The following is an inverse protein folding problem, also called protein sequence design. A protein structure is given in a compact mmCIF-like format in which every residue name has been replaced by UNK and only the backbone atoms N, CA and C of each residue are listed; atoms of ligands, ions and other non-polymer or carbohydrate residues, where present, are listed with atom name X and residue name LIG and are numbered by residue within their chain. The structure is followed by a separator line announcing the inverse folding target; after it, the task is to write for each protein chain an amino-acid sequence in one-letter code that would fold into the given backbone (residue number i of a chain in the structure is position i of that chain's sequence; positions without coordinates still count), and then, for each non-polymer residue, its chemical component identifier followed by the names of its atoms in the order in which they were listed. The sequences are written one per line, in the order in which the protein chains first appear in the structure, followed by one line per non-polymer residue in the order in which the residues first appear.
data_IF_436986011838
#
_entry.id   IF_436986011838
#
_cell.length_a   1.000
_cell.length_b   1.000
_cell.length_c   1.000
_cell.angle_alpha   90.00
_cell.angle_beta   90.00
_cell.angle_gamma   90.00
#
_symmetry.space_group_name_H-M   'P 1'
#
loop_
_entity.id
_entity.type
_entity.pdbx_description
1 polymer ?
#
# COMPACT_ATOMS: atom_id res chain seq x y z
N UNK A 1 11.92 9.28 -29.69
CA UNK A 1 11.54 8.29 -29.21
C UNK A 1 10.65 7.48 -29.70
N UNK A 2 10.22 5.74 -29.77
CA UNK A 2 9.17 5.06 -29.93
C UNK A 2 8.36 5.10 -28.82
N UNK A 3 7.11 5.66 -28.81
CA UNK A 3 6.30 5.77 -28.32
C UNK A 3 5.60 4.32 -27.30
N UNK A 4 5.47 2.80 -28.54
CA UNK A 4 5.43 1.96 -27.35
C UNK A 4 7.14 1.45 -26.47
N UNK A 5 8.05 1.56 -26.84
CA UNK A 5 9.08 1.64 -25.96
C UNK A 5 9.12 2.36 -24.75
N UNK A 6 8.84 3.57 -24.88
CA UNK A 6 8.31 4.68 -23.93
C UNK A 6 7.62 4.38 -22.69
N UNK A 7 6.13 3.75 -23.41
CA UNK A 7 5.24 3.19 -22.73
C UNK A 7 5.67 1.98 -21.42
N UNK A 8 6.44 0.57 -22.26
CA UNK A 8 7.03 -0.39 -21.91
C UNK A 8 7.89 0.12 -21.02
N UNK A 9 8.79 1.06 -21.10
CA UNK A 9 9.75 1.13 -19.79
C UNK A 9 9.43 2.11 -18.85
N UNK A 10 8.17 2.89 -18.86
CA UNK A 10 7.17 3.22 -17.51
C UNK A 10 6.64 2.04 -16.83
N UNK A 11 5.96 1.18 -17.41
CA UNK A 11 4.87 0.00 -17.38
C UNK A 11 6.02 -1.23 -16.43
N UNK A 12 7.60 -0.59 -16.63
CA UNK A 12 8.55 -1.32 -16.61
C UNK A 12 8.74 -1.33 -14.79
N UNK A 13 8.77 -0.08 -14.69
CA UNK A 13 8.79 0.65 -14.06
C UNK A 13 8.30 0.96 -12.82
N UNK A 14 6.85 0.69 -12.83
CA UNK A 14 5.75 0.27 -11.78
C UNK A 14 5.84 -0.94 -11.90
N UNK A 15 6.04 -1.59 -12.36
CA UNK A 15 6.58 -3.10 -12.25
C UNK A 15 7.05 -4.00 -11.43
N UNK A 16 8.34 -2.58 -11.55
CA UNK A 16 9.37 -2.68 -10.44
C UNK A 16 8.98 -2.94 -8.86
N UNK A 17 8.00 -1.34 -8.70
CA UNK A 17 7.56 -1.00 -7.79
C UNK A 17 6.43 -2.12 -6.75
N UNK A 18 5.48 -2.38 -7.71
CA UNK A 18 5.02 -3.57 -7.81
C UNK A 18 5.52 -4.92 -6.80
N UNK A 19 6.57 -5.02 -7.37
CA UNK A 19 7.51 -6.38 -7.23
C UNK A 19 8.20 -6.08 -6.02
N UNK A 20 8.44 -4.75 -5.45
CA UNK A 20 9.10 -4.31 -3.88
C UNK A 20 7.98 -5.22 -2.72
N UNK A 21 6.56 -4.85 -3.08
CA UNK A 21 5.54 -5.15 -2.57
C UNK A 21 5.78 -6.54 -2.25
N UNK A 22 5.92 -7.32 -2.94
CA UNK A 22 6.41 -8.92 -2.71
C UNK A 22 7.74 -9.21 -1.90
N UNK A 23 8.71 -8.43 -1.45
CA UNK A 23 9.59 -8.29 -0.93
C UNK A 23 8.81 -8.44 0.22
N UNK A 24 8.10 -7.83 1.04
CA UNK A 24 7.75 -7.13 2.24
C UNK A 24 7.09 -8.98 2.85
N UNK A 25 7.20 -9.57 2.13
CA UNK A 25 6.41 -11.59 2.36
C UNK A 25 7.29 -11.98 2.57
N UNK A 26 8.86 -11.83 2.42
CA UNK A 26 10.29 -12.62 2.56
C UNK A 26 10.12 -12.98 3.85
N UNK A 27 10.63 -12.16 4.60
CA UNK A 27 10.60 -12.37 6.38
C UNK A 27 9.74 -13.51 6.63
N UNK A 28 8.67 -13.71 6.72
CA UNK A 28 7.51 -15.20 6.76
C UNK A 28 8.21 -16.62 6.29
N UNK A 29 9.06 -16.27 5.46
CA UNK A 29 9.83 -17.70 5.25
C UNK A 29 10.81 -18.39 6.29
N UNK A 30 10.90 -17.27 6.85
CA UNK A 30 12.19 -17.89 8.03
C UNK A 30 11.37 -17.87 9.34
N UNK A 31 10.04 -18.08 9.14
CA UNK A 31 9.25 -17.81 10.86
C UNK A 31 7.84 -18.99 10.50
N UNK A 32 7.87 -19.77 11.19
CA UNK A 32 7.18 -20.81 10.54
C UNK A 32 5.89 -20.67 11.92
N UNK A 33 5.94 -20.44 13.19
CA UNK A 33 4.77 -20.81 13.95
C UNK A 33 4.85 -19.32 15.06
N UNK A 34 3.69 -18.65 14.83
CA UNK A 34 3.56 -17.49 15.91
C UNK A 34 2.43 -17.56 16.81
N UNK A 35 2.66 -17.29 17.88
CA UNK A 35 1.68 -17.54 19.12
C UNK A 35 0.73 -16.43 18.85
N UNK A 36 -0.52 -16.42 19.50
CA UNK A 36 -1.57 -15.44 19.74
C UNK A 36 -0.86 -14.16 19.95
N UNK A 37 0.06 -14.07 21.03
CA UNK A 37 1.01 -12.93 21.20
C UNK A 37 1.60 -12.71 20.16
N UNK A 38 2.09 -12.77 19.83
CA UNK A 38 3.16 -12.55 18.68
C UNK A 38 1.71 -12.22 17.19
N UNK A 39 0.61 -13.19 16.99
CA UNK A 39 0.11 -11.95 16.03
C UNK A 39 -0.37 -10.80 16.17
N UNK A 40 -1.09 -10.82 17.61
CA UNK A 40 -1.56 -9.51 18.10
C UNK A 40 -0.30 -8.41 17.94
N UNK A 41 0.95 -8.54 18.21
CA UNK A 41 2.10 -7.69 18.10
C UNK A 41 2.12 -7.52 16.42
N UNK A 42 1.97 -8.30 15.75
CA UNK A 42 2.33 -8.26 14.45
C UNK A 42 1.52 -7.56 13.51
N UNK A 43 0.12 -7.37 13.75
CA UNK A 43 -1.03 -6.70 13.32
C UNK A 43 -1.10 -5.52 14.35
N UNK A 44 -0.10 -5.03 15.41
CA UNK A 44 0.15 -3.56 15.90
C UNK A 44 1.06 -2.88 14.53
N UNK A 45 2.11 -3.73 14.40
CA UNK A 45 3.25 -3.31 13.27
C UNK A 45 2.75 -3.16 12.18
N UNK A 46 1.94 -3.66 11.58
CA UNK A 46 1.24 -3.71 10.18
C UNK A 46 0.16 -2.41 10.58
N UNK A 47 -0.40 -2.22 11.20
CA UNK A 47 -1.29 -0.74 11.90
C UNK A 47 0.20 0.62 11.87
N UNK A 48 1.02 0.15 12.66
CA UNK A 48 2.19 1.36 13.31
C UNK A 48 2.31 1.54 11.61
N UNK A 49 3.32 0.64 10.72
CA UNK A 49 3.81 1.09 9.32
C UNK A 49 2.42 1.14 8.52
N UNK A 50 1.50 0.99 8.50
CA UNK A 50 0.26 1.48 7.41
C UNK A 50 0.01 3.16 8.03
N UNK A 51 -0.13 3.16 9.07
CA UNK A 51 -0.40 4.41 9.71
C UNK A 51 0.88 5.60 9.52
N UNK A 52 2.16 5.37 9.73
CA UNK A 52 3.17 6.06 9.45
C UNK A 52 3.59 6.24 7.91
N UNK A 53 3.49 5.13 6.71
CA UNK A 53 3.34 5.05 5.44
C UNK A 53 2.38 6.23 5.12
N UNK A 54 1.08 6.32 5.47
CA UNK A 54 0.39 7.37 5.19
C UNK A 54 0.62 8.44 5.66
N UNK A 55 1.21 8.63 6.61
CA UNK A 55 1.86 9.94 7.05
C UNK A 55 2.74 10.48 6.16
N UNK A 56 3.98 9.72 6.23
CA UNK A 56 5.31 10.28 5.91
C UNK A 56 5.50 10.20 4.22
N UNK A 57 4.85 9.38 3.19
CA UNK A 57 5.00 8.77 2.45
C UNK A 57 3.62 8.91 1.55
N UNK A 58 2.27 9.39 1.84
CA UNK A 58 1.38 10.39 1.36
C UNK A 58 1.17 11.19 1.47
N UNK A 59 0.63 11.86 2.73
CA UNK A 59 0.21 12.82 3.34
C UNK A 59 1.03 13.68 2.79
N UNK A 60 2.89 13.61 3.08
CA UNK A 60 3.66 14.57 2.47
C UNK A 60 3.75 15.13 1.28
N UNK A 61 3.87 13.94 0.26
CA UNK A 61 3.70 14.22 -0.81
C UNK A 61 2.53 14.47 -1.46
N UNK A 62 1.02 14.53 -1.27
CA UNK A 62 -0.26 15.49 -1.64
C UNK A 62 0.60 17.28 -0.79
N UNK A 63 0.78 16.95 0.02
CA UNK A 63 1.05 18.23 0.52
C UNK A 63 2.01 19.28 -0.38
N UNK A 64 3.10 18.06 -0.38
CA UNK A 64 3.93 18.62 -1.69
C UNK A 64 3.79 18.84 -3.29
N UNK A 65 2.64 18.30 -3.67
CA UNK A 65 2.25 18.36 -4.75
C UNK A 65 1.25 19.19 -5.07
N UNK A 66 0.59 19.66 -3.96
CA UNK A 66 -1.00 20.45 -3.58
C UNK A 66 -1.63 21.27 -2.40
N UNK A 67 -2.64 21.33 -2.46
CA UNK A 67 -3.33 22.47 -1.49
C UNK A 67 -3.40 21.43 -0.13
N UNK A 68 -3.59 21.03 1.14
CA UNK A 68 -4.60 20.36 2.54
C UNK A 68 -5.68 20.52 1.31
N UNK A 69 -6.26 21.14 1.28
CA UNK A 69 -7.97 21.06 1.15
C UNK A 69 -8.35 19.79 -0.10
N UNK A 70 -7.78 19.61 -1.35
CA UNK A 70 -7.56 18.60 -2.45
C UNK A 70 -7.11 17.27 -1.59
N UNK A 71 -5.59 17.60 -0.86
CA UNK A 71 -5.18 16.42 0.30
C UNK A 71 -6.90 16.00 1.08
N UNK A 72 -7.52 16.45 1.55
CA UNK A 72 -8.48 16.29 2.53
C UNK A 72 -9.63 15.95 1.74
N UNK A 73 -10.22 16.35 0.72
CA UNK A 73 -11.16 15.81 -0.21
C UNK A 73 -10.58 14.27 -0.91
N UNK A 74 -9.04 14.30 -1.59
CA UNK A 74 -8.84 12.40 -1.74
C UNK A 74 -9.14 11.96 -0.27
N UNK A 75 -8.50 12.37 1.12
CA UNK A 75 -8.56 11.41 1.78
C UNK A 75 -9.80 11.05 2.62
N UNK A 76 -11.22 11.97 2.21
CA UNK A 76 -12.58 11.25 2.79
C UNK A 76 -12.94 10.74 1.31
N UNK A 77 -12.51 10.71 0.11
CA UNK A 77 -12.92 9.68 -0.84
C UNK A 77 -12.37 8.35 -0.32
N UNK A 78 -11.32 8.41 -0.30
CA UNK A 78 -10.74 7.40 0.51
C UNK A 78 -11.00 6.50 1.76
N UNK A 79 -11.73 7.13 2.56
CA UNK A 79 -12.78 7.05 3.96
C UNK A 79 -13.65 6.10 3.33
N UNK A 80 -14.62 6.80 2.35
CA UNK A 80 -15.71 6.93 1.42
C UNK A 80 -15.82 4.78 1.18
N UNK A 81 -14.50 5.20 0.24
CA UNK A 81 -14.46 3.29 -0.40
C UNK A 81 -14.70 2.97 0.42
N UNK A 82 -13.58 2.80 1.46
CA UNK A 82 -13.65 1.50 2.87
C UNK A 82 -15.25 1.45 3.11
N UNK A 83 -15.81 2.43 3.53
CA UNK A 83 -17.23 2.34 3.91
C UNK A 83 -18.18 1.96 2.87
N UNK A 84 -18.31 1.88 1.55
CA UNK A 84 -18.56 1.42 0.90
C UNK A 84 -18.48 0.08 0.27
N UNK A 85 -17.27 -0.27 0.35
CA UNK A 85 -16.57 -1.60 -0.01
C UNK A 85 -17.06 -2.56 1.49
N UNK A 86 -17.37 -2.01 2.76
CA UNK A 86 -17.43 -2.70 3.59
C UNK A 86 -19.16 -3.19 3.36
N UNK A 87 -20.19 -2.16 3.17
CA UNK A 87 -21.49 -1.90 2.80
C UNK A 87 -21.96 -3.01 1.75
N UNK A 88 -20.58 -3.40 0.50
CA UNK A 88 -20.88 -3.76 -0.77
C UNK A 88 -20.63 -5.60 -0.22
N UNK A 89 -19.71 -5.47 0.45
CA UNK A 89 -18.90 -7.15 0.70
C UNK A 89 -20.23 -7.54 1.66
N UNK A 90 -20.45 -6.42 2.65
CA UNK A 90 -21.56 -7.26 3.61
C UNK A 90 -22.81 -7.64 2.70
N UNK A 91 -23.16 -6.83 1.92
CA UNK A 91 -24.43 -7.15 1.02
C UNK A 91 -24.46 -8.01 0.32
N UNK A 92 -23.14 -8.45 0.15
CA UNK A 92 -23.23 -9.62 -0.89
C UNK A 92 -23.55 -11.25 -0.28
N UNK A 93 -24.45 -12.18 -0.84
CA UNK A 93 -24.93 -13.39 -0.29
C UNK A 93 -23.96 -14.04 -0.74
N UNK A 94 -22.68 -13.93 0.26
CA UNK A 94 -21.78 -15.17 0.21
C UNK A 94 -21.97 -16.74 0.69
N UNK A 95 -22.62 -17.91 0.06
CA UNK A 95 -23.23 -18.53 0.23
C UNK A 95 -22.35 -19.63 1.61
N UNK A 96 -23.30 -20.07 2.47
CA UNK A 96 -22.75 -19.82 4.14
C UNK A 96 -21.87 -21.42 4.70
N UNK A 97 -21.02 -21.48 4.83
CA UNK A 97 -20.55 -22.29 5.59
C UNK A 97 -19.49 -21.71 6.56
N UNK A 98 -19.97 -22.10 7.89
CA UNK A 98 -19.38 -21.88 8.85
C UNK A 98 -17.62 -21.40 9.08
N UNK A 99 -17.41 -20.02 9.63
CA UNK A 99 -16.02 -19.60 10.24
C UNK A 99 -15.04 -19.46 9.03
N UNK A 100 -14.75 -19.75 7.79
CA UNK A 100 -13.69 -19.54 6.42
C UNK A 100 -14.16 -18.17 5.70
N UNK A 101 -15.73 -17.64 6.03
CA UNK A 101 -16.21 -16.99 5.38
C UNK A 101 -15.97 -15.57 5.52
N UNK A 102 -15.89 -15.56 7.26
CA UNK A 102 -15.59 -14.38 8.04
C UNK A 102 -13.91 -13.69 7.61
N UNK A 103 -13.25 -14.79 7.86
CA UNK A 103 -11.93 -14.55 7.30
C UNK A 103 -12.08 -14.33 6.32
N UNK A 104 -12.33 -15.12 4.57
CA UNK A 104 -12.33 -15.01 3.68
C UNK A 104 -13.38 -13.57 3.03
N UNK A 105 -14.39 -12.80 3.68
CA UNK A 105 -14.29 -11.67 3.70
C UNK A 105 -13.91 -10.40 3.98
N UNK A 106 -12.98 -10.34 5.32
CA UNK A 106 -12.00 -9.42 5.71
C UNK A 106 -11.13 -9.79 4.59
N UNK A 107 -10.11 -11.12 4.32
CA UNK A 107 -9.53 -10.90 3.03
C UNK A 107 -9.44 -10.20 1.74
N UNK A 108 -11.20 -10.27 1.18
CA UNK A 108 -11.58 -9.94 0.52
C UNK A 108 -11.50 -7.75 0.23
N UNK A 109 -11.98 -7.57 1.83
CA UNK A 109 -11.97 -6.09 1.94
C UNK A 109 -10.63 -5.64 1.74
N UNK A 110 -9.69 -6.16 2.85
CA UNK A 110 -8.22 -5.28 3.13
C UNK A 110 -7.37 -5.72 1.88
N UNK A 111 -7.41 -7.23 0.67
CA UNK A 111 -7.23 -7.03 -0.59
C UNK A 111 -7.45 -6.20 -1.54
N UNK A 112 -8.85 -5.99 -1.14
CA UNK A 112 -9.31 -4.99 -2.57
C UNK A 112 -9.56 -3.41 -2.50
N UNK A 113 -9.20 -3.09 -1.09
CA UNK A 113 -8.87 -1.55 -0.55
C UNK A 113 -7.77 -1.47 -0.90
N UNK A 114 -7.06 -2.13 -0.49
CA UNK A 114 -5.42 -2.21 -0.61
C UNK A 114 -5.04 -2.57 -2.26
N UNK A 115 -5.46 -2.90 -2.79
CA UNK A 115 -5.63 -3.01 -4.45
C UNK A 115 -5.96 -1.28 -5.17
N UNK A 116 -6.85 -0.77 -4.49
CA UNK A 116 -7.45 0.23 -5.24
C UNK A 116 -6.57 1.21 -4.31
N UNK A 117 -5.72 1.64 -3.30
CA UNK A 117 -4.93 2.20 -3.15
C UNK A 117 -3.62 2.34 -3.51
N UNK A 118 -3.39 1.73 -4.29
CA UNK A 118 -2.12 1.18 -4.29
C UNK A 118 -1.76 2.02 -6.24
N UNK A 119 -3.60 2.73 -6.56
CA UNK A 119 -3.11 3.23 -8.36
C UNK A 119 -2.69 4.21 -8.03
N UNK A 120 -3.13 5.71 -6.90
CA UNK A 120 -2.49 6.51 -7.01
C UNK A 120 -0.97 6.62 -7.12
N UNK A 121 -0.13 5.98 -6.39
CA UNK A 121 1.25 5.54 -6.64
C UNK A 121 1.76 5.18 -7.74
N UNK A 122 0.97 4.67 -8.14
CA UNK A 122 1.15 4.08 -9.71
C UNK A 122 1.00 5.48 -10.89
N UNK A 123 0.44 6.23 -10.56
CA UNK A 123 0.00 7.59 -11.08
C UNK A 123 1.31 8.64 -10.88
N UNK A 124 1.94 8.59 -9.58
CA UNK A 124 2.90 9.85 -9.19
C UNK A 124 4.31 8.84 -9.86
N UNK A 125 4.52 7.45 -10.06
CA UNK A 125 5.33 7.04 -10.77
C UNK A 125 5.53 7.39 -12.43
N UNK A 126 4.09 7.23 -12.97
CA UNK A 126 4.09 7.37 -14.52
C UNK A 126 4.16 9.26 -14.25
N UNK A 127 3.86 10.22 -13.73
CA UNK A 127 3.80 11.88 -13.62
C UNK A 127 5.19 12.04 -13.44
N UNK A 128 6.38 10.95 -13.03
CA UNK A 128 7.32 11.69 -12.41
C UNK A 128 8.57 11.57 -13.94
N UNK A 129 7.63 10.14 -14.81
CA UNK A 129 8.55 10.40 -15.98
C UNK A 129 8.11 11.06 -17.10
N UNK A 130 7.48 12.39 -16.94
CA UNK A 130 6.71 13.39 -17.86
C UNK A 130 7.76 13.89 -18.73
N UNK A 131 9.33 14.19 -18.42
CA UNK A 131 10.34 14.83 -19.27
C UNK A 131 11.18 13.51 -19.92
N UNK A 132 10.37 11.94 -19.97
CA UNK A 132 11.59 10.91 -20.68
C UNK A 132 11.82 11.05 -21.77
N UNK A 133 13.14 11.18 -21.99
CA UNK A 133 13.55 11.52 -23.54
C UNK A 133 14.39 12.95 -23.81
N UNK A 134 14.15 13.62 -23.07
CA UNK A 134 14.43 15.31 -22.75
C UNK A 134 15.80 15.34 -22.29
N UNK A 135 16.24 16.46 -22.71
CA UNK A 135 17.68 16.75 -21.65
C UNK A 135 17.71 17.02 -20.77
N UNK A 136 19.20 16.61 -20.06
CA UNK A 136 18.89 16.67 -18.37
C UNK A 136 18.95 15.07 -17.32
N UNK A 137 18.42 14.32 -18.15
CA UNK A 137 18.56 13.34 -17.19
C UNK A 137 19.69 12.05 -17.19
N UNK A 138 18.95 11.24 -16.48
CA UNK A 138 20.19 10.04 -16.73
C UNK A 138 20.16 9.11 -17.67
N UNK A 139 20.87 8.60 -18.26
CA UNK A 139 21.67 7.59 -19.31
C UNK A 139 21.18 6.13 -19.16
N UNK A 140 20.03 5.42 -18.92
CA UNK A 140 19.78 4.40 -18.41
C UNK A 140 18.89 3.38 -19.69
N UNK A 141 19.41 2.07 -19.88
CA UNK A 141 18.58 1.43 -20.79
C UNK A 141 18.70 2.31 -22.38
N UNK A 142 19.43 3.11 -22.63
CA UNK A 142 18.84 3.60 -24.06
C UNK A 142 17.92 4.87 -23.69
N UNK A 143 17.66 5.19 -22.82
CA UNK A 143 16.39 6.35 -22.52
C UNK A 143 17.72 7.01 -21.96
N UNK A 144 16.86 8.76 -22.20
CA UNK A 144 17.69 9.35 -20.88
C UNK A 144 16.03 9.71 -19.81
N UNK A 145 16.79 9.46 -18.90
CA UNK A 145 15.31 9.38 -17.76
C UNK A 145 15.62 10.35 -16.73
N UNK A 146 14.38 11.25 -16.35
CA UNK A 146 14.17 12.06 -15.53
C UNK A 146 15.08 11.74 -13.91
N UNK A 147 15.43 12.98 -13.25
CA UNK A 147 16.28 12.29 -12.01
C UNK A 147 15.10 11.91 -11.13
N UNK A 148 13.69 12.61 -11.69
CA UNK A 148 12.62 12.72 -10.58
C UNK A 148 12.05 11.43 -11.02
N UNK A 149 12.08 10.46 -12.14
CA UNK A 149 11.76 9.67 -12.13
C UNK A 149 12.26 8.15 -11.72
N UNK A 150 13.92 8.77 -11.40
CA UNK A 150 14.79 7.52 -10.87
C UNK A 150 14.15 7.90 -8.82
N UNK A 151 14.08 8.61 -8.61
CA UNK A 151 13.75 8.86 -7.10
C UNK A 151 12.49 8.58 -7.07
N UNK A 152 11.65 8.70 -7.27
CA UNK A 152 10.19 8.49 -7.52
C UNK A 152 9.96 6.86 -7.28
N UNK A 153 10.68 6.33 -8.31
CA UNK A 153 10.83 4.86 -8.20
C UNK A 153 11.29 4.36 -7.22
N UNK A 154 12.56 4.62 -6.87
CA UNK A 154 13.14 4.18 -5.80
C UNK A 154 12.21 4.26 -4.41
N UNK A 155 11.81 5.56 -4.33
CA UNK A 155 11.30 5.95 -3.06
C UNK A 155 9.73 5.29 -2.67
N UNK A 156 9.00 5.15 -3.65
CA UNK A 156 7.83 4.10 -4.00
C UNK A 156 8.49 2.92 -3.69
N UNK A 157 9.94 2.59 -3.81
CA UNK A 157 9.85 0.60 -3.91
C UNK A 157 10.32 0.76 -2.59
N UNK A 158 10.55 1.63 -1.96
CA UNK A 158 11.43 1.34 -0.61
C UNK A 158 9.99 1.35 0.72
N UNK A 159 9.04 2.46 -0.26
CA UNK A 159 7.71 2.32 0.81
C UNK A 159 7.23 0.69 0.68
N UNK A 160 7.11 0.38 -0.76
CA UNK A 160 6.01 -0.69 -0.86
C UNK A 160 6.76 -1.78 0.18
N UNK A 161 8.02 -1.94 0.32
CA UNK A 161 8.71 -3.16 0.98
C UNK A 161 7.55 -3.22 2.45
N UNK A 162 8.22 -2.25 2.91
CA UNK A 162 7.04 -2.10 4.16
C UNK A 162 5.76 -2.65 4.40
N UNK A 163 5.02 -1.64 3.17
CA UNK A 163 3.30 -1.86 2.95
C UNK A 163 3.53 -3.54 2.64
N UNK A 164 4.02 -4.35 1.69
CA UNK A 164 3.97 -5.60 1.78
C UNK A 164 4.24 -6.26 2.87
N UNK A 165 4.79 -5.98 3.69
CA UNK A 165 4.95 -6.72 5.16
C UNK A 165 4.03 -6.74 5.77
N UNK A 166 3.41 -5.24 6.19
CA UNK A 166 1.97 -4.81 6.51
C UNK A 166 0.41 -5.84 5.69
N UNK A 167 0.74 -6.11 4.56
CA UNK A 167 -0.05 -6.86 3.69
C UNK A 167 -0.01 -7.92 4.06
N UNK A 168 1.31 -8.52 4.39
CA UNK A 168 1.53 -10.28 4.38
C UNK A 168 0.85 -10.42 5.72
N UNK A 169 1.18 -9.64 6.85
CA UNK A 169 0.64 -10.44 8.16
C UNK A 169 -0.59 -10.68 8.53
N UNK A 170 -2.06 -10.21 8.31
CA UNK A 170 -3.29 -10.48 7.88
C UNK A 170 -3.17 -12.13 7.29
N UNK A 171 -2.63 -11.93 5.99
CA UNK A 171 -2.62 -12.98 5.37
C UNK A 171 -2.14 -14.14 6.13
N UNK A 172 -0.93 -14.05 6.50
CA UNK A 172 -0.50 -14.63 7.39
C UNK A 172 -1.05 -15.64 8.14
N UNK A 173 -1.77 -15.02 9.49
CA UNK A 173 -2.80 -15.25 10.47
C UNK A 173 -4.10 -15.81 9.53
N UNK A 174 -4.35 -16.15 8.57
CA UNK A 174 -5.28 -17.18 8.00
C UNK A 174 -4.23 -17.59 7.19
N UNK A 175 -3.73 -18.82 7.59
CA UNK A 175 -3.12 -19.24 7.30
C UNK A 175 -2.65 -19.54 5.71
N UNK A 176 -2.49 -18.63 5.45
CA UNK A 176 -1.67 -18.43 3.64
C UNK A 176 -0.56 -19.12 3.32
N UNK A 177 0.14 -19.74 2.48
CA UNK A 177 1.12 -20.18 2.54
C UNK A 177 2.20 -18.80 1.98
N UNK A 178 3.68 -19.12 2.26
CA UNK A 178 4.18 -17.85 1.79
C UNK A 178 4.72 -17.51 0.72
N UNK A 179 4.68 -18.36 -0.08
CA UNK A 179 4.60 -18.04 -1.93
C UNK A 179 3.39 -17.09 -2.21
N UNK A 180 2.20 -17.71 -1.54
CA UNK A 180 0.91 -16.68 -1.54
C UNK A 180 0.87 -15.86 -1.16
N UNK A 181 1.92 -15.08 0.26
CA UNK A 181 1.93 -13.97 0.38
C UNK A 181 2.30 -13.31 -0.17
N UNK A 182 3.82 -13.65 -1.08
CA UNK A 182 4.58 -12.78 -1.98
C UNK A 182 3.68 -12.55 -3.64
N UNK A 183 2.99 -13.35 -3.62
CA UNK A 183 1.75 -13.30 -4.73
C UNK A 183 0.84 -11.88 -4.87
N UNK A 184 0.29 -12.59 -3.52
CA UNK A 184 -0.65 -11.15 -2.95
C UNK A 184 -0.45 -9.72 -3.01
N UNK A 185 0.80 -9.61 -2.24
CA UNK A 185 1.40 -8.77 -1.79
C UNK A 185 1.48 -7.35 -3.33
N UNK A 186 2.28 -8.63 -4.46
CA UNK A 186 2.30 -8.09 -5.94
C UNK A 186 0.95 -8.20 -6.33
N UNK A 187 0.26 -8.64 -6.20
CA UNK A 187 -1.56 -8.12 -6.94
C UNK A 187 -1.80 -7.33 -6.47
N UNK A 188 -2.01 -7.05 -5.29
CA UNK A 188 -2.22 -5.52 -4.97
C UNK A 188 -1.59 -4.93 -5.29
N UNK A 189 -0.65 -4.62 -5.91
CA UNK A 189 0.35 -3.39 -6.53
C UNK A 189 0.22 -3.56 -8.02
N UNK A 190 -0.34 -4.73 -8.56
CA UNK A 190 -0.60 -4.59 -10.12
C UNK A 190 -1.12 -3.03 -11.09
N UNK A 191 -2.10 -2.43 -10.00
CA UNK A 191 -2.88 -0.89 -10.25
C UNK A 191 -1.22 -0.07 -10.59
N UNK A 192 -0.70 -0.28 -9.88
CA UNK A 192 0.70 0.19 -9.52
C UNK A 192 1.22 1.06 -11.62
N UNK A 193 1.70 -0.24 -12.11
CA UNK A 193 2.02 -0.02 -13.23
C UNK A 193 1.17 -0.11 -14.47
N UNK A 194 -0.27 -0.05 -14.27
CA UNK A 194 -1.25 0.41 -14.90
C UNK A 194 -1.49 1.86 -14.73
N UNK A 195 -1.63 2.45 -13.60
CA UNK A 195 -1.52 3.75 -13.32
C UNK A 195 -0.47 4.58 -13.92
N UNK A 196 0.76 4.16 -13.94
CA UNK A 196 2.12 4.73 -14.49
C UNK A 196 1.95 5.11 -15.77
N UNK A 197 1.32 4.17 -16.32
CA UNK A 197 1.01 4.20 -17.91
C UNK A 197 0.12 4.85 -18.51
N UNK A 198 -1.02 4.77 -17.51
CA UNK A 198 -1.85 6.16 -18.20
C UNK A 198 -1.67 7.40 -17.19
N UNK A 199 -0.92 7.50 -16.66
CA UNK A 199 -0.19 8.68 -15.94
C UNK A 199 0.62 9.25 -16.77
N UNK A 200 1.53 8.72 -17.23
CA UNK A 200 2.66 8.85 -17.89
C UNK A 200 1.91 9.51 -19.31
N UNK A 201 1.19 9.05 -20.19
CA UNK A 201 0.48 9.29 -21.70
C UNK A 201 -0.67 10.88 -21.06
N UNK A 202 -1.33 10.56 -20.07
CA UNK A 202 -2.16 11.98 -19.74
C UNK A 202 -1.24 12.49 -18.37
N UNK A 203 -0.01 12.92 -18.78
CA UNK A 203 0.30 13.51 -17.56
C UNK A 203 0.01 15.03 -16.93
N UNK A 204 -0.54 16.14 -17.76
CA UNK A 204 -0.92 17.31 -17.36
C UNK A 204 -2.15 16.89 -16.62
N UNK A 205 -3.28 15.94 -16.74
CA UNK A 205 -4.15 15.67 -16.27
C UNK A 205 -3.75 15.02 -14.96
N UNK A 206 -3.20 13.91 -14.90
CA UNK A 206 -2.28 13.26 -13.40
C UNK A 206 -1.54 14.35 -12.80
N UNK A 207 -1.01 15.32 -12.99
CA UNK A 207 -0.32 15.69 -12.21
C UNK A 207 -1.13 16.76 -11.80
N UNK A 208 -2.47 17.35 -11.51
CA UNK A 208 -3.80 17.65 -10.92
C UNK A 208 -4.34 17.15 -10.41
N UNK A 209 -4.39 15.63 -10.52
CA UNK A 209 -4.80 14.82 -9.78
C UNK A 209 -4.29 14.30 -8.74
N UNK A 210 -2.57 14.22 -8.55
CA UNK A 210 -1.84 13.91 -7.60
C UNK A 210 -2.37 14.12 -6.28
N UNK A 211 -2.77 15.61 -5.84
CA UNK A 211 -2.92 15.84 -4.32
C UNK A 211 -4.21 14.96 -3.45
N UNK A 212 -5.35 14.77 -4.83
CA UNK A 212 -6.52 14.28 -4.28
C UNK A 212 -6.37 12.46 -4.20
N UNK A 213 -4.97 12.24 -5.00
CA UNK A 213 -4.82 10.37 -5.07
C UNK A 213 -4.04 9.97 -3.96
N UNK A 214 -3.27 11.11 -3.90
CA UNK A 214 -2.28 10.29 -2.63
C UNK A 214 -3.32 11.13 -0.85
N UNK A 215 -3.99 12.14 -0.99
CA UNK A 215 -5.22 11.69 0.29
C UNK A 215 -5.75 10.76 0.33
N UNK A 216 -6.33 10.33 -1.13
CA UNK A 216 -7.29 8.93 -1.35
C UNK A 216 -6.35 7.60 -0.88
N UNK A 217 -5.62 7.44 -1.08
CA UNK A 217 -4.64 6.50 -0.49
C UNK A 217 -4.30 6.22 1.10
N UNK A 218 -4.16 7.95 1.61
CA UNK A 218 -3.66 8.03 3.10
C UNK A 218 -5.09 7.78 3.73
N UNK A 219 -6.12 7.99 3.08
CA UNK A 219 -7.66 8.03 3.80
C UNK A 219 -7.77 6.78 4.04
N UNK A 220 -7.67 6.04 2.86
CA UNK A 220 -7.96 4.90 3.02
C UNK A 220 -7.61 3.75 3.53
N UNK A 221 -6.12 4.27 3.78
CA UNK A 221 -5.39 2.95 4.87
C UNK A 221 -5.56 3.16 6.34
N UNK A 222 -5.08 4.80 6.42
CA UNK A 222 -5.69 5.11 7.79
C UNK A 222 -6.93 4.52 8.61
N UNK A 223 -7.86 4.29 7.47
CA UNK A 223 -9.53 4.07 8.06
C UNK A 223 -9.27 2.73 8.04
N UNK A 224 -8.72 1.72 6.67
CA UNK A 224 -8.60 0.17 6.92
C UNK A 224 -8.27 0.18 8.19
N UNK A 225 -7.15 0.49 8.86
CA UNK A 225 -5.88 0.64 10.09
C UNK A 225 -7.28 0.91 11.42
N UNK A 226 -7.89 1.26 11.27
CA UNK A 226 -8.86 1.37 12.03
C UNK A 226 -9.94 0.86 12.68
N UNK A 227 -10.68 0.20 11.29
CA UNK A 227 -11.62 -0.67 11.09
C UNK A 227 -11.21 -2.41 11.31
N UNK A 228 -10.13 -2.68 10.36
CA UNK A 228 -9.90 -3.76 10.70
C UNK A 228 -8.67 -4.21 11.23
N UNK A 229 -7.72 -3.42 11.24
CA UNK A 229 -6.37 -4.18 11.78
C UNK A 229 -6.38 -3.87 13.05
N UNK A 230 -6.87 -3.41 13.58
CA UNK A 230 -6.85 -2.48 15.47
C UNK A 230 -8.26 -3.55 15.93
N UNK A 231 -9.05 -3.89 15.30
CA UNK A 231 -9.89 -4.66 15.88
C UNK A 231 -9.51 -6.43 15.25
N UNK A 232 -9.45 -6.37 14.94
CA UNK A 232 -8.44 -8.10 14.53
C UNK A 232 -7.96 -8.29 15.78
N UNK A 233 -6.69 -7.61 15.82
CA UNK A 233 -5.74 -7.61 16.64
C UNK A 233 -6.25 -7.67 18.46
N UNK A 234 -7.35 -7.02 18.09
CA UNK A 234 -7.90 -7.19 19.70
C UNK A 234 -8.80 -8.51 19.42
N UNK A 235 -9.16 -8.79 18.86
CA UNK A 235 -10.11 -10.08 18.44
C UNK A 235 -9.05 -11.53 19.09
N UNK A 236 -8.15 -11.21 18.31
CA UNK A 236 -6.94 -12.49 18.42
C UNK A 236 -5.81 -11.92 20.00
N UNK A 237 -6.46 -10.89 20.57
CA UNK A 237 -5.76 -10.60 22.07
C UNK A 237 -6.64 -11.18 23.15
N UNK A 238 -7.91 -11.35 23.01
CA UNK A 238 -9.01 -11.67 23.90
C UNK A 238 -8.40 -12.42 25.13
N UNK A 239 -7.91 -13.54 24.60
CA UNK A 239 -7.40 -14.42 25.92
C UNK A 239 -6.08 -14.18 26.40
N UNK A 240 -5.85 -13.03 26.00
CA UNK A 240 -4.25 -12.32 26.44
C UNK A 240 -4.50 -11.55 28.03
N UNK A 241 -3.23 -11.64 29.10
CA UNK A 241 -3.42 -10.72 29.86
C UNK A 241 -3.56 -8.95 29.42
N UNK A 242 -4.42 -8.39 29.36
CA UNK A 242 -4.98 -7.07 29.45
C UNK A 242 -5.48 -7.29 27.80
N UNK A 243 -6.46 -8.60 27.65
CA UNK A 243 -6.99 -8.14 25.93
C UNK A 243 -5.69 -7.91 25.10
N UNK A 244 -4.33 -8.51 25.22
CA UNK A 244 -3.68 -7.89 24.19
C UNK A 244 -3.13 -6.57 23.47
N UNK A 245 -3.61 -5.47 24.36
CA UNK A 245 -3.55 -4.29 24.03
C UNK A 245 -1.97 -3.64 24.35
N UNK A 246 -1.39 -4.62 25.39
CA UNK A 246 0.12 -4.08 25.73
C UNK A 246 1.28 -4.92 24.09
N UNK A 247 0.64 -5.62 23.68
CA UNK A 247 1.02 -6.42 22.31
C UNK A 247 1.02 -5.43 21.10
N UNK A 248 -0.29 -4.65 21.33
CA UNK A 248 -0.96 -4.43 20.04
C UNK A 248 -0.06 -2.72 19.45
N UNK A 249 0.11 -2.10 21.15
CA UNK A 249 0.73 -0.61 21.55
C UNK A 249 1.97 -0.62 20.73
N UNK A 250 2.83 -1.99 21.58
CA UNK A 250 4.04 -2.60 21.26
C UNK A 250 4.65 -2.25 19.51
N UNK A 251 3.78 -3.32 18.98
CA UNK A 251 3.57 -3.35 17.80
C UNK A 251 3.83 -2.34 17.00
N UNK A 252 2.62 -1.17 17.70
CA UNK A 252 1.99 -0.34 16.26
C UNK A 252 3.54 0.72 16.57
N UNK A 253 3.81 1.11 17.79
CA UNK A 253 4.93 1.63 17.77
C UNK A 253 6.52 1.58 16.77
N UNK A 254 6.39 0.12 17.66
CA UNK A 254 7.92 -0.50 16.33
C UNK A 254 7.49 -0.22 14.90
N UNK A 255 6.18 -0.61 14.72
CA UNK A 255 5.89 0.01 13.05
C UNK A 255 5.93 0.81 12.95
N UNK A 256 5.30 1.93 13.46
CA UNK A 256 5.73 3.30 13.32
C UNK A 256 7.41 3.60 13.28
N UNK A 257 8.03 3.44 14.04
CA UNK A 257 9.46 3.39 14.45
C UNK A 257 9.95 3.22 13.20
N UNK A 258 9.68 1.64 12.57
CA UNK A 258 10.38 1.01 11.04
C UNK A 258 10.19 2.15 10.24
N UNK A 259 8.94 2.95 10.12
CA UNK A 259 8.78 4.05 8.91
C UNK A 259 9.55 5.64 8.93
N UNK A 260 9.77 5.51 10.32
CA UNK A 260 10.55 6.89 10.70
C UNK A 260 11.66 7.70 9.68
N UNK A 261 12.36 6.61 8.95
CA UNK A 261 13.34 6.94 8.42
C UNK A 261 12.67 7.38 6.97
N UNK A 262 11.42 7.09 6.33
CA UNK A 262 11.20 7.69 5.60
C UNK A 262 10.52 9.14 5.45
N UNK A 263 10.58 9.78 6.76
CA UNK A 263 10.32 11.09 7.35
C UNK A 263 11.19 11.83 6.87
N UNK A 264 12.85 11.22 6.27
CA UNK A 264 13.94 12.01 5.33
C UNK A 264 14.41 11.53 4.99
N UNK A 265 13.56 11.16 3.65
CA UNK A 265 14.37 11.04 2.47
C UNK A 265 13.29 11.27 1.60
#
# INVERSE_FOLDING_TARGET
MDQFAALTFVFLAGLVTAIATGLGAIPFFFVSDVSDRWNVALWGIASGIMVSASLFGLVFEGLANGTPLQLGIGMLAGVALVLVAHYVIEGADVDPKQYEEADFRKLLLILGILTVHSFPEGVAVGVSFADLGLDGGFQLFGFVVPLLAVFMTIAISIHNVPEGLAISIPLRSMEVSNWKLVWWAIFSSLPQPIGAVIAFYFVRIAREFLPFGFGFAAGAMVFLVLTEFIPEALELGERLPRGGRVELVAGLVAGFAIMVPLAFI
#
